data_IF_089386450903
#
_entry.id   IF_089386450903
#
_cell.length_a   1.000
_cell.length_b   1.000
_cell.length_c   1.000
_cell.angle_alpha   90.00
_cell.angle_beta   90.00
_cell.angle_gamma   90.00
#
_symmetry.space_group_name_H-M   'P 1'
#
loop_
_entity.id
_entity.type
_entity.pdbx_description
1 polymer ?
#
# COMPACT_ATOMS: atom_id res chain seq x y z
N UNK A 1 -7.46 25.33 -9.25
CA UNK A 1 -8.36 24.69 -10.52
C UNK A 1 -7.67 23.03 -10.75
N UNK A 2 -8.17 22.09 -10.07
CA UNK A 2 -7.34 20.73 -10.54
C UNK A 2 -7.15 20.49 -11.52
N UNK A 3 -6.11 20.69 -12.19
CA UNK A 3 -6.04 19.69 -13.77
C UNK A 3 -6.51 17.97 -13.46
N UNK A 4 -7.32 17.69 -14.34
CA UNK A 4 -7.69 16.53 -14.33
C UNK A 4 -7.22 15.60 -14.65
N UNK A 5 -6.10 15.33 -14.47
CA UNK A 5 -4.82 14.28 -14.72
C UNK A 5 -4.48 13.69 -13.88
N UNK A 6 -5.29 13.83 -12.75
CA UNK A 6 -4.78 12.44 -11.49
C UNK A 6 -5.61 11.57 -11.25
N UNK A 7 -4.92 10.43 -12.02
CA UNK A 7 -5.27 9.19 -11.37
C UNK A 7 -5.38 8.62 -10.39
N UNK A 8 -6.78 7.84 -9.39
CA UNK A 8 -6.91 7.78 -8.40
C UNK A 8 -7.99 5.87 -8.57
N UNK A 9 -8.51 5.67 -7.72
CA UNK A 9 -8.76 4.33 -7.92
C UNK A 9 -11.12 5.29 -8.09
N UNK A 10 -11.08 5.94 -6.51
CA UNK A 10 -12.51 6.38 -6.75
C UNK A 10 -12.82 7.69 -7.55
N UNK A 11 -12.07 7.73 -8.70
CA UNK A 11 -12.23 9.04 -9.80
C UNK A 11 -12.19 8.14 -11.20
N UNK A 12 -11.87 6.81 -11.20
CA UNK A 12 -12.13 5.93 -12.01
C UNK A 12 -13.33 6.05 -13.01
N UNK A 13 -14.59 6.62 -12.45
CA UNK A 13 -15.97 6.45 -12.91
C UNK A 13 -15.86 7.78 -13.94
N UNK A 14 -15.00 8.60 -13.98
CA UNK A 14 -14.66 9.20 -15.23
C UNK A 14 -14.31 8.81 -16.72
N UNK A 15 -14.90 9.22 -17.37
CA UNK A 15 -14.96 8.36 -18.81
C UNK A 15 -13.33 8.82 -19.52
N UNK A 16 -12.83 9.82 -19.34
CA UNK A 16 -11.59 10.41 -19.14
C UNK A 16 -10.49 9.29 -18.85
N UNK A 17 -10.76 9.04 -17.97
CA UNK A 17 -10.01 8.19 -16.34
C UNK A 17 -9.76 7.23 -16.86
N UNK A 18 -11.13 6.28 -17.34
CA UNK A 18 -11.10 4.91 -18.02
C UNK A 18 -9.98 4.80 -18.72
N UNK A 19 -10.38 5.88 -19.99
CA UNK A 19 -9.58 5.33 -21.50
C UNK A 19 -8.14 5.97 -21.04
N UNK A 20 -7.35 6.31 -20.10
CA UNK A 20 -5.92 6.64 -19.44
C UNK A 20 -5.83 4.97 -18.54
N UNK A 21 -6.68 4.45 -18.03
CA UNK A 21 -5.93 3.58 -17.27
C UNK A 21 -5.52 2.67 -18.11
N UNK A 22 -5.34 2.14 -18.78
CA UNK A 22 -4.93 0.94 -19.63
C UNK A 22 -3.55 1.58 -20.10
N UNK A 23 -3.34 2.38 -20.86
CA UNK A 23 -1.75 2.83 -20.90
C UNK A 23 -1.44 3.41 -19.78
N UNK A 24 -1.79 3.71 -18.78
CA UNK A 24 -1.10 4.21 -17.16
C UNK A 24 -0.42 2.94 -16.87
N UNK A 25 -1.82 1.54 -16.73
CA UNK A 25 -1.18 0.89 -16.22
C UNK A 25 0.35 -0.15 -17.08
N UNK A 26 -0.03 -0.44 -18.35
CA UNK A 26 0.98 -0.26 -19.17
C UNK A 26 2.51 0.31 -18.70
N UNK A 27 2.77 1.44 -18.83
CA UNK A 27 3.57 2.45 -18.21
C UNK A 27 4.12 1.81 -16.97
N UNK A 28 3.72 1.53 -15.69
CA UNK A 28 3.33 1.30 -14.55
C UNK A 28 4.03 0.07 -14.45
N UNK A 29 3.43 -1.06 -15.18
CA UNK A 29 4.10 -2.42 -15.73
C UNK A 29 5.53 -2.44 -15.98
N UNK A 30 5.79 -1.22 -16.87
CA UNK A 30 7.28 -1.58 -17.06
C UNK A 30 8.04 -0.81 -15.71
N UNK A 31 7.72 -0.35 -14.70
CA UNK A 31 8.39 -0.04 -13.44
C UNK A 31 9.34 -1.26 -13.07
N UNK A 32 10.73 -1.28 -12.89
CA UNK A 32 11.43 -2.49 -11.72
C UNK A 32 11.47 -2.33 -11.10
N UNK A 33 10.55 -3.10 -10.32
CA UNK A 33 10.25 -2.99 -8.63
C UNK A 33 9.61 -3.93 -7.89
N UNK A 34 9.09 -3.69 -6.66
CA UNK A 34 8.25 -4.38 -5.67
C UNK A 34 6.40 -3.50 -5.87
N UNK A 35 5.73 -3.77 -6.08
CA UNK A 35 4.32 -3.15 -5.64
C UNK A 35 3.95 -3.92 -4.24
N UNK A 36 3.98 -3.89 -3.11
CA UNK A 36 3.51 -4.38 -2.17
C UNK A 36 2.35 -4.13 -1.58
N UNK A 37 0.96 -4.45 -1.65
CA UNK A 37 -0.22 -4.24 -0.92
C UNK A 37 -0.58 -5.18 0.44
N UNK A 38 -0.10 -4.58 1.52
CA UNK A 38 -0.96 -5.00 2.38
C UNK A 38 -2.30 -4.95 2.98
N UNK A 39 -3.14 -5.73 3.20
CA UNK A 39 -4.53 -5.79 3.81
C UNK A 39 -4.29 -6.33 5.08
N UNK A 40 -4.94 -5.18 6.25
CA UNK A 40 -5.10 -5.55 7.57
C UNK A 40 -6.33 -5.51 8.18
N UNK A 41 -7.17 -6.60 8.53
CA UNK A 41 -8.42 -6.47 8.91
C UNK A 41 -8.28 -5.11 9.72
N UNK A 42 -9.78 -4.44 9.67
CA UNK A 42 -10.45 -3.51 10.52
C UNK A 42 -10.54 -3.35 11.99
N UNK A 43 -10.80 -4.65 12.09
CA UNK A 43 -11.05 -5.40 13.68
C UNK A 43 -9.61 -5.05 14.36
N UNK A 44 -8.48 -4.93 13.56
CA UNK A 44 -7.29 -4.76 14.63
C UNK A 44 -6.61 -3.21 14.35
N UNK A 45 -7.56 -2.11 15.35
CA UNK A 45 -7.00 -0.96 15.43
C UNK A 45 -5.80 -0.91 15.88
N UNK A 46 -4.89 -1.83 16.59
CA UNK A 46 -3.76 -1.31 17.08
C UNK A 46 -2.77 -2.82 16.56
N UNK A 47 -2.12 -2.22 15.53
CA UNK A 47 -1.27 -3.50 14.96
C UNK A 47 0.54 -2.93 15.51
N UNK A 48 0.58 -1.86 15.70
CA UNK A 48 2.49 -1.52 15.09
C UNK A 48 2.39 -1.07 16.89
N UNK A 49 1.09 -0.85 17.66
CA UNK A 49 1.56 -0.13 19.36
C UNK A 49 0.02 -0.44 20.10
N UNK A 50 -0.08 -0.54 20.71
CA UNK A 50 -0.89 -0.56 21.97
C UNK A 50 -1.69 1.03 22.38
N UNK A 51 -2.90 0.89 23.20
CA UNK A 51 -3.36 2.27 23.11
C UNK A 51 -2.57 3.07 24.21
N UNK A 52 -1.76 2.39 25.01
CA UNK A 52 -1.07 3.01 26.39
C UNK A 52 0.23 3.15 26.05
N UNK A 53 0.61 1.87 25.54
CA UNK A 53 2.34 2.26 24.90
C UNK A 53 2.57 3.52 23.92
N UNK A 54 1.25 3.61 22.71
CA UNK A 54 1.94 4.84 22.28
C UNK A 54 2.34 6.40 22.94
N UNK A 55 1.80 6.48 23.90
CA UNK A 55 2.39 8.16 24.35
C UNK A 55 4.08 7.92 24.94
N UNK A 56 4.40 6.31 25.63
CA UNK A 56 5.87 5.82 25.82
C UNK A 56 6.49 6.09 24.97
N UNK A 57 6.27 5.41 23.22
CA UNK A 57 7.10 5.50 22.00
C UNK A 57 6.83 6.54 21.81
N UNK A 58 5.90 7.57 21.69
CA UNK A 58 6.42 9.10 21.39
C UNK A 58 7.12 9.56 22.05
N UNK A 59 7.39 9.91 23.64
CA UNK A 59 8.50 10.53 23.65
C UNK A 59 9.88 9.99 24.06
N UNK A 60 10.11 8.29 23.86
CA UNK A 60 11.17 7.72 23.92
C UNK A 60 11.79 8.26 22.54
N UNK A 61 10.85 8.35 21.34
CA UNK A 61 11.33 9.25 19.96
C UNK A 61 11.51 10.54 19.59
N UNK A 62 11.51 10.69 21.15
CA UNK A 62 11.14 12.45 20.79
C UNK A 62 10.31 13.25 19.56
N UNK A 63 8.68 12.57 19.48
CA UNK A 63 8.16 13.03 18.14
C UNK A 63 7.51 14.70 19.21
N UNK A 64 7.25 15.35 18.10
CA UNK A 64 6.69 16.66 18.39
C UNK A 64 5.32 16.77 18.18
N UNK A 65 4.91 16.53 17.09
CA UNK A 65 3.18 16.29 17.03
C UNK A 65 2.58 16.57 17.42
N UNK A 66 1.04 17.10 18.04
CA UNK A 66 0.13 16.44 18.86
C UNK A 66 -0.61 15.40 17.82
N UNK A 67 -0.09 13.88 18.15
CA UNK A 67 -1.14 12.92 17.77
C UNK A 67 -2.30 12.61 18.75
N UNK A 68 -3.40 12.00 17.87
CA UNK A 68 -4.62 11.39 18.57
C UNK A 68 -4.02 9.97 18.76
N UNK A 69 -4.21 8.99 19.46
CA UNK A 69 -3.44 7.64 19.76
C UNK A 69 -4.01 6.69 18.09
N UNK A 70 -4.63 6.99 17.56
CA UNK A 70 -5.10 6.32 16.10
C UNK A 70 -4.40 6.67 14.87
N UNK A 71 -4.09 7.90 14.87
CA UNK A 71 -3.16 8.78 14.02
C UNK A 71 -1.82 8.32 14.59
N UNK A 72 -1.77 8.08 15.63
CA UNK A 72 -0.72 7.95 16.07
C UNK A 72 0.07 6.05 15.53
N UNK A 73 -0.79 5.58 15.73
CA UNK A 73 -0.78 4.03 15.45
C UNK A 73 -0.55 3.64 13.89
N UNK A 74 -1.74 4.87 13.08
CA UNK A 74 -1.41 4.62 11.70
C UNK A 74 -0.14 4.77 11.48
N UNK A 75 0.70 6.40 11.77
CA UNK A 75 1.95 6.47 11.19
C UNK A 75 2.83 5.47 11.88
N UNK A 76 3.41 5.22 13.16
CA UNK A 76 3.52 3.91 13.58
C UNK A 76 3.56 2.35 12.50
N UNK A 77 2.09 2.40 12.18
CA UNK A 77 1.93 1.41 11.05
C UNK A 77 3.34 0.78 9.87
N UNK A 78 2.46 2.61 8.75
CA UNK A 78 3.50 2.99 8.09
C UNK A 78 4.87 2.72 7.81
N UNK A 79 5.14 3.44 9.07
CA UNK A 79 6.63 3.64 9.54
C UNK A 79 7.08 2.08 9.32
N UNK A 80 6.33 1.19 10.12
CA UNK A 80 7.14 -0.03 10.93
C UNK A 80 7.03 -1.03 10.04
N UNK A 81 6.01 -1.01 8.75
CA UNK A 81 5.92 -1.59 7.36
C UNK A 81 7.25 -1.31 6.33
N UNK A 82 7.37 -0.12 6.19
CA UNK A 82 8.47 0.57 5.66
C UNK A 82 9.58 0.09 5.82
N UNK A 83 9.91 0.52 6.93
CA UNK A 83 11.19 -0.09 7.92
C UNK A 83 11.80 -2.02 7.91
N UNK A 84 10.87 -2.63 7.69
CA UNK A 84 10.54 -4.05 7.35
C UNK A 84 10.98 -4.25 5.64
N UNK A 85 10.35 -3.70 5.09
CA UNK A 85 10.38 -4.15 3.59
C UNK A 85 11.64 -3.25 3.18
N UNK A 86 11.89 -2.08 3.72
CA UNK A 86 13.65 -1.75 3.56
C UNK A 86 14.81 -2.63 3.94
N UNK A 87 14.44 -3.13 5.09
CA UNK A 87 15.08 -4.26 6.06
C UNK A 87 15.67 -5.63 4.86
N UNK A 88 14.41 -5.65 4.10
CA UNK A 88 14.49 -6.96 3.17
C UNK A 88 15.33 -6.28 1.95
N UNK A 89 14.91 -5.03 1.61
CA UNK A 89 15.64 -4.71 -0.24
C UNK A 89 16.80 -4.07 0.29
N UNK A 90 16.77 -3.12 0.86
CA UNK A 90 18.34 -2.09 0.87
C UNK A 90 19.28 -2.73 1.14
N UNK A 91 20.69 -2.32 0.79
CA UNK A 91 22.00 -2.81 0.85
C UNK A 91 22.75 -1.51 1.47
N UNK A 92 24.08 -1.58 2.26
CA UNK A 92 24.38 -0.98 2.81
C UNK A 92 24.63 0.78 2.23
N UNK A 93 24.04 1.56 2.65
CA UNK A 93 24.40 3.01 2.50
C UNK A 93 23.47 3.18 1.18
N UNK A 94 22.51 2.81 1.19
CA UNK A 94 21.28 2.55 0.23
C UNK A 94 20.26 4.18 0.36
N UNK A 95 20.30 5.19 -0.17
CA UNK A 95 19.26 6.14 -0.58
C UNK A 95 18.43 5.69 -0.51
N UNK A 96 17.48 6.08 0.09
CA UNK A 96 15.34 6.32 0.20
C UNK A 96 14.79 7.86 0.00
N UNK A 97 13.85 7.40 -0.76
CA UNK A 97 13.40 9.04 -1.06
C UNK A 97 11.64 8.25 -0.95
N UNK A 98 11.21 8.42 0.05
CA UNK A 98 9.67 7.56 0.99
C UNK A 98 9.05 9.06 -0.12
N UNK A 99 7.89 8.62 -1.18
CA UNK A 99 6.84 9.72 -1.91
C UNK A 99 5.42 9.12 -1.17
N UNK A 100 5.15 10.08 -0.80
CA UNK A 100 3.30 9.55 -0.14
C UNK A 100 2.41 10.67 -0.69
N UNK A 101 0.88 10.55 -0.48
CA UNK A 101 -0.09 11.39 -0.27
C UNK A 101 0.16 12.06 0.28
N UNK A 102 -0.97 13.17 0.26
CA UNK A 102 -0.69 13.95 1.40
C UNK A 102 -1.85 13.41 2.36
N UNK A 103 -1.24 12.45 3.14
CA UNK A 103 -1.92 11.87 3.80
C UNK A 103 -1.97 12.62 5.48
N UNK A 104 -2.55 11.55 6.19
CA UNK A 104 -3.23 12.58 8.12
C UNK A 104 -1.59 12.41 8.86
N UNK A 105 -1.21 11.49 8.22
CA UNK A 105 0.44 11.49 8.70
C UNK A 105 1.48 12.13 8.42
N UNK A 106 1.10 13.14 7.64
CA UNK A 106 2.03 14.12 7.04
C UNK A 106 1.14 15.34 6.76
N UNK A 107 0.32 15.60 7.23
CA UNK A 107 -0.93 16.60 7.10
C UNK A 107 -0.08 17.96 7.52
N UNK A 108 1.03 18.31 8.31
CA UNK A 108 1.71 19.38 8.69
C UNK A 108 3.12 19.38 8.44
N UNK A 109 4.00 20.11 8.30
CA UNK A 109 5.74 20.13 8.48
C UNK A 109 5.86 19.31 9.95
N UNK A 110 5.35 19.56 10.71
CA UNK A 110 5.71 19.13 12.25
C UNK A 110 5.68 17.35 12.32
N UNK A 111 4.16 16.77 11.99
CA UNK A 111 3.93 15.67 11.08
C UNK A 111 4.77 15.00 10.67
N UNK A 112 5.47 15.26 9.44
CA UNK A 112 6.14 15.35 8.15
C UNK A 112 7.51 15.14 9.10
N UNK A 113 8.16 16.06 9.85
CA UNK A 113 9.27 15.76 10.63
C UNK A 113 9.28 14.55 11.36
N UNK A 114 8.19 14.09 12.05
CA UNK A 114 8.01 13.52 13.17
C UNK A 114 7.90 11.88 12.24
N UNK A 115 7.58 11.68 10.72
CA UNK A 115 7.24 10.43 10.52
C UNK A 115 8.41 10.23 9.83
N UNK A 116 9.30 11.01 9.45
CA UNK A 116 10.41 10.65 8.98
C UNK A 116 11.45 10.59 10.10
N UNK A 117 11.52 11.36 11.37
CA UNK A 117 12.29 10.70 12.39
C UNK A 117 12.09 9.09 13.19
N UNK A 118 10.68 9.17 12.77
CA UNK A 118 10.17 7.91 13.01
C UNK A 118 10.93 7.03 11.81
N UNK A 119 11.00 7.05 11.05
CA UNK A 119 11.44 6.13 10.00
C UNK A 119 12.82 5.77 9.99
N UNK A 120 13.52 7.00 10.30
CA UNK A 120 15.20 6.72 10.17
C UNK A 120 15.26 5.69 11.45
N UNK A 121 14.56 6.07 13.07
CA UNK A 121 15.12 5.36 14.07
C UNK A 121 14.32 3.53 13.83
N UNK A 122 13.24 3.46 12.86
CA UNK A 122 12.75 1.92 12.98
C UNK A 122 13.49 1.49 11.65
N UNK A 123 14.10 1.97 10.48
CA UNK A 123 15.17 1.62 10.31
C UNK A 123 16.38 1.18 10.91
N UNK A 124 16.74 1.99 11.27
CA UNK A 124 17.66 1.16 12.54
C UNK A 124 17.36 -0.05 14.03
N UNK A 125 16.24 -0.36 13.54
CA UNK A 125 15.76 -1.55 14.55
C UNK A 125 15.89 -2.66 13.25
N UNK A 126 15.28 -2.50 12.42
CA UNK A 126 15.01 -3.62 11.22
C UNK A 126 16.80 -3.94 10.79
N UNK A 127 17.00 -2.69 10.45
CA UNK A 127 18.41 -3.50 9.56
C UNK A 127 19.55 -3.53 10.10
N UNK A 128 19.88 -4.47 9.52
CA UNK A 128 21.71 -5.29 10.14
C UNK A 128 22.67 -4.21 9.37
N UNK A 129 22.23 -3.17 8.84
CA UNK A 129 23.51 -2.18 7.91
C UNK A 129 23.15 -0.43 8.02
N UNK A 130 24.44 -0.17 7.63
CA UNK A 130 23.99 1.24 7.74
C UNK A 130 23.15 1.52 6.36
N UNK A 131 22.36 2.26 6.34
CA UNK A 131 21.43 2.99 5.70
C UNK A 131 21.73 4.62 4.92
N UNK A 132 22.09 5.25 3.91
CA UNK A 132 22.13 6.52 3.20
C UNK A 132 21.41 7.24 4.00
N UNK A 133 20.96 8.32 3.08
CA UNK A 133 20.33 9.54 2.94
C UNK A 133 18.79 9.04 2.87
N UNK A 134 18.04 8.74 3.96
CA UNK A 134 16.56 9.10 3.71
C UNK A 134 15.78 10.42 3.63
N UNK A 135 14.48 10.80 2.54
CA UNK A 135 13.66 11.56 2.52
C UNK A 135 12.32 10.93 2.59
N UNK A 136 11.60 11.95 2.91
CA UNK A 136 10.24 11.95 3.15
C UNK A 136 9.84 13.05 1.99
N UNK A 137 8.76 12.58 1.02
CA UNK A 137 8.36 14.07 0.24
C UNK A 137 6.98 13.45 -0.21
N UNK A 138 6.15 14.63 -0.07
CA UNK A 138 4.71 14.60 -0.14
C UNK A 138 4.20 14.87 -1.60
N UNK A 139 3.49 14.25 -2.22
CA UNK A 139 2.55 15.04 -3.83
C UNK A 139 2.94 15.89 -3.83
N UNK A 140 2.15 16.98 -2.77
CA UNK A 140 1.91 18.38 -2.67
C UNK A 140 3.15 19.21 -3.12
N UNK A 141 4.62 18.29 -3.20
CA UNK A 141 5.84 19.04 -3.80
C UNK A 141 6.09 18.95 -4.61
N UNK A 142 5.28 18.29 -5.82
CA UNK A 142 5.50 18.59 -7.15
C UNK A 142 4.39 19.09 -8.11
N UNK A 143 3.89 20.26 -7.57
CA UNK A 143 2.38 20.92 -8.27
C UNK A 143 2.90 20.80 -9.67
N UNK A 144 3.55 21.42 -10.27
CA UNK A 144 3.92 21.58 -12.02
C UNK A 144 3.45 19.92 -12.51
N UNK A 145 4.27 19.22 -12.35
CA UNK A 145 4.87 17.65 -13.25
C UNK A 145 4.04 16.90 -12.80
N UNK A 146 2.90 16.76 -11.79
CA UNK A 146 2.54 15.88 -11.32
C UNK A 146 2.83 14.09 -11.08
N UNK A 147 4.43 14.21 -11.71
CA UNK A 147 5.33 13.07 -11.65
C UNK A 147 5.36 11.73 -10.04
N UNK A 148 4.95 13.03 -8.99
CA UNK A 148 4.57 11.96 -7.90
C UNK A 148 3.18 11.78 -7.46
N UNK A 149 2.19 12.45 -8.02
CA UNK A 149 1.06 12.07 -8.10
C UNK A 149 0.71 10.70 -8.80
N UNK A 150 1.41 10.42 -9.89
CA UNK A 150 1.28 9.27 -10.58
C UNK A 150 1.84 8.16 -10.08
N UNK A 151 2.80 8.38 -9.23
CA UNK A 151 3.97 7.23 -9.00
C UNK A 151 2.85 6.60 -7.73
N UNK A 152 2.11 7.47 -6.67
CA UNK A 152 1.22 7.07 -5.46
C UNK A 152 0.11 6.71 -5.96
N UNK A 153 -0.53 6.93 -7.44
CA UNK A 153 -1.49 6.64 -7.69
C UNK A 153 -1.06 5.07 -8.40
N UNK A 154 0.05 4.81 -8.52
CA UNK A 154 -0.24 2.79 -8.29
C UNK A 154 -0.33 2.00 -7.68
N UNK A 155 -0.07 2.68 -6.26
CA UNK A 155 -0.51 1.97 -5.25
C UNK A 155 -1.92 2.30 -4.42
N UNK A 156 -2.64 3.23 -4.82
CA UNK A 156 -3.57 3.50 -4.58
C UNK A 156 -4.30 2.69 -5.59
N UNK A 157 -4.67 2.36 -6.88
CA UNK A 157 -5.24 2.04 -7.80
C UNK A 157 -5.25 0.25 -7.43
N UNK A 158 -4.27 -0.44 -6.83
CA UNK A 158 -3.97 -1.57 -6.13
C UNK A 158 -4.81 -1.59 -5.29
N UNK A 159 -4.85 -0.64 -3.88
CA UNK A 159 -5.22 -0.76 -2.47
C UNK A 159 -6.94 -0.72 -3.08
N UNK A 160 -7.08 0.42 -4.01
CA UNK A 160 -8.69 0.20 -4.26
C UNK A 160 -9.66 -0.93 -4.73
N UNK A 161 -8.84 -1.52 -5.54
CA UNK A 161 -9.18 -2.47 -6.30
C UNK A 161 -9.38 -3.86 -5.29
N UNK A 162 -8.08 -3.79 -4.47
CA UNK A 162 -7.94 -4.72 -2.92
C UNK A 162 -9.17 -4.40 -2.22
N UNK A 163 -9.53 -3.59 -1.72
CA UNK A 163 -10.62 -3.18 -1.26
C UNK A 163 -12.01 -3.71 -1.66
N UNK A 164 -12.07 -3.39 -2.48
CA UNK A 164 -13.66 -3.95 -3.86
C UNK A 164 -13.65 -5.43 -3.64
N UNK A 165 -12.34 -6.40 -3.55
CA UNK A 165 -12.45 -7.67 -3.83
C UNK A 165 -12.24 -8.44 -2.05
N UNK A 166 -12.01 -7.24 -1.42
CA UNK A 166 -11.78 -7.82 0.47
C UNK A 166 -13.51 -8.07 0.64
N UNK A 167 -13.96 -6.44 -0.12
CA UNK A 167 -15.77 -6.44 0.70
C UNK A 167 -16.61 -7.70 -0.22
N UNK A 168 -16.05 -7.92 -1.69
CA UNK A 168 -17.11 -9.08 -1.94
C UNK A 168 -16.62 -10.60 -1.08
N UNK A 169 -15.47 -10.75 -1.00
CA UNK A 169 -14.88 -12.27 0.04
C UNK A 169 -15.48 -11.73 1.43
N UNK A 170 -15.95 -10.74 2.14
CA UNK A 170 -16.13 -10.96 3.22
C UNK A 170 -17.49 -10.62 3.23
N UNK A 171 -18.55 -11.16 2.38
CA UNK A 171 -19.58 -11.56 1.73
C UNK A 171 -20.00 -12.78 2.03
N UNK A 172 -18.99 -13.59 1.50
CA UNK A 172 -18.63 -15.06 0.92
C UNK A 172 -17.62 -15.61 1.65
N UNK A 173 -17.25 -15.32 2.99
CA UNK A 173 -16.64 -15.51 4.04
C UNK A 173 -15.67 -16.48 4.52
N UNK A 174 -14.63 -16.84 3.22
CA UNK A 174 -13.45 -16.81 3.45
C UNK A 174 -12.26 -15.84 2.28
N UNK A 175 -10.77 -15.96 2.31
CA UNK A 175 -10.39 -15.86 1.53
C UNK A 175 -9.65 -16.75 0.55
N UNK A 176 -9.92 -18.54 1.61
CA UNK A 176 -9.30 -19.72 0.78
C UNK A 176 -10.31 -20.24 -0.54
N UNK A 177 -9.90 -20.43 -1.41
CA UNK A 177 -10.48 -21.16 -2.66
C UNK A 177 -11.24 -20.09 -3.20
N UNK A 178 -11.66 -18.90 -3.20
CA UNK A 178 -12.66 -18.27 -3.65
C UNK A 178 -12.32 -16.71 -4.27
N UNK A 179 -11.60 -16.45 -4.49
CA UNK A 179 -11.03 -15.32 -5.27
C UNK A 179 -11.12 -15.50 -6.71
N UNK A 180 -11.27 -16.58 -6.94
CA UNK A 180 -11.52 -16.94 -8.40
C UNK A 180 -12.98 -16.33 -8.80
N UNK A 181 -13.92 -17.29 -7.49
CA UNK A 181 -15.38 -16.56 -7.31
C UNK A 181 -15.96 -15.15 -7.50
N UNK A 182 -15.28 -14.29 -6.76
CA UNK A 182 -15.22 -12.87 -6.89
C UNK A 182 -15.21 -12.22 -8.00
N UNK A 183 -13.79 -12.56 -8.70
CA UNK A 183 -13.01 -12.38 -9.66
C UNK A 183 -14.46 -12.57 -11.07
N UNK A 184 -14.93 -13.89 -10.99
CA UNK A 184 -15.55 -14.22 -12.28
C UNK A 184 -17.34 -13.36 -11.92
N UNK A 185 -17.20 -12.47 -11.62
CA UNK A 185 -18.58 -11.64 -11.73
C UNK A 185 -19.53 -10.82 -10.79
N UNK A 186 -18.48 -10.32 -9.68
CA UNK A 186 -19.11 -9.72 -8.49
C UNK A 186 -18.53 -8.22 -8.24
N UNK A 187 -17.19 -8.15 -9.43
CA UNK A 187 -16.45 -6.91 -9.30
C UNK A 187 -16.83 -6.26 -10.55
N UNK A 188 -16.85 -4.73 -10.15
CA UNK A 188 -17.05 -3.40 -10.66
C UNK A 188 -15.72 -3.83 -12.22
N UNK A 189 -16.51 -3.51 -13.35
CA UNK A 189 -15.39 -3.50 -14.67
C UNK A 189 -13.77 -3.14 -14.28
N UNK A 190 -13.69 -1.42 -13.62
CA UNK A 190 -12.43 -1.20 -13.17
C UNK A 190 -11.53 -2.22 -11.98
N UNK A 191 -12.37 -2.97 -11.47
CA UNK A 191 -11.51 -3.61 -10.36
C UNK A 191 -10.83 -5.12 -11.43
N UNK A 192 -12.30 -5.56 -11.97
CA UNK A 192 -11.66 -6.85 -12.80
C UNK A 192 -10.29 -6.28 -13.62
N UNK A 193 -10.23 -5.09 -14.75
CA UNK A 193 -8.99 -4.76 -15.67
C UNK A 193 -7.55 -4.44 -14.44
N UNK A 194 -7.64 -4.21 -12.84
CA UNK A 194 -6.73 -3.93 -12.00
C UNK A 194 -6.45 -5.26 -11.67
N UNK A 195 -7.61 -6.12 -11.57
CA UNK A 195 -6.85 -7.28 -11.28
C UNK A 195 -6.69 -7.86 -12.22
N UNK A 196 -6.55 -8.10 -13.24
CA UNK A 196 -6.02 -8.84 -14.00
C UNK A 196 -4.00 -8.17 -14.51
N UNK A 197 -4.20 -7.03 -14.83
CA UNK A 197 -3.24 -6.11 -14.34
C UNK A 197 -2.30 -6.88 -13.05
N UNK A 198 -3.07 -6.54 -11.77
CA UNK A 198 -2.68 -6.62 -10.44
C UNK A 198 -1.65 -8.31 -10.53
N UNK A 199 -2.59 -9.39 -11.14
CA UNK A 199 -2.28 -10.77 -10.65
C UNK A 199 -1.03 -11.19 -12.11
N UNK A 200 -1.25 -10.21 -13.54
CA UNK A 200 0.02 -10.88 -14.61
C UNK A 200 1.30 -10.70 -13.96
N UNK A 201 1.74 -11.90 -14.18
CA UNK A 201 3.39 -12.23 -13.45
C UNK A 201 4.36 -12.21 -14.45
N UNK A 202 3.73 -11.91 -15.61
CA UNK A 202 5.01 -11.17 -16.68
C UNK A 202 5.66 -10.03 -17.05
N UNK A 203 5.88 -9.19 -16.35
CA UNK A 203 5.49 -7.83 -16.00
C UNK A 203 6.90 -7.51 -14.90
N UNK A 204 7.69 -6.83 -15.14
CA UNK A 204 9.12 -6.16 -14.64
C UNK A 204 8.35 -5.75 -13.31
N UNK A 205 7.62 -5.23 -13.32
CA UNK A 205 6.91 -5.00 -11.60
C UNK A 205 6.53 -6.08 -10.78
N UNK A 206 6.91 -6.46 -9.79
CA UNK A 206 6.72 -7.77 -9.24
C UNK A 206 5.57 -7.48 -8.22
N UNK A 207 4.15 -7.80 -8.34
CA UNK A 207 2.85 -7.29 -7.35
C UNK A 207 2.79 -8.52 -6.30
N UNK A 208 2.47 -8.07 -5.02
CA UNK A 208 2.39 -9.35 -3.90
C UNK A 208 1.42 -8.62 -3.09
N UNK A 209 0.55 -9.45 -2.84
CA UNK A 209 -0.72 -9.33 -1.74
C UNK A 209 -0.42 -10.08 -0.36
N UNK A 210 -0.25 -9.45 0.77
CA UNK A 210 0.10 -9.59 2.28
C UNK A 210 -1.31 -9.31 2.41
N UNK A 211 -2.09 -10.60 3.33
CA UNK A 211 -3.27 -10.25 4.86
C UNK A 211 -2.48 -10.32 5.80
N UNK A 212 -3.30 -9.82 6.68
CA UNK A 212 -3.07 -9.63 7.81
C UNK A 212 -4.76 -9.61 8.82
N UNK A 213 -4.97 -11.07 9.33
CA UNK A 213 -6.29 -11.04 9.32
C UNK A 213 -6.29 -11.92 10.60
N UNK A 214 -7.61 -11.64 11.27
CA UNK A 214 -8.50 -11.96 12.87
C UNK A 214 -8.77 -13.83 12.68
N UNK A 215 -7.88 -14.33 13.17
CA UNK A 215 -8.75 -16.19 13.12
C UNK A 215 -8.76 -16.16 14.88
N UNK A 216 -9.96 -16.07 15.32
CA UNK A 216 -10.40 -15.66 16.49
C UNK A 216 -9.20 -15.17 17.49
N UNK A 217 -8.70 -15.84 18.80
CA UNK A 217 -7.55 -14.93 19.41
C UNK A 217 -5.93 -14.60 18.97
N UNK A 218 -6.04 -15.74 17.46
CA UNK A 218 -5.17 -15.00 16.99
C UNK A 218 -4.70 -14.75 15.65
N UNK A 219 -3.57 -13.91 15.28
CA UNK A 219 -3.11 -13.12 14.08
C UNK A 219 -3.00 -14.41 12.78
N UNK A 220 -3.28 -14.13 11.29
CA UNK A 220 -2.70 -15.56 10.17
C UNK A 220 -1.82 -13.74 9.59
N UNK A 221 -0.86 -14.15 8.97
CA UNK A 221 0.18 -13.07 7.78
C UNK A 221 -0.06 -14.24 7.25
N UNK A 222 -0.54 -14.23 6.04
CA UNK A 222 -0.61 -14.77 4.41
C UNK A 222 -0.13 -14.09 3.30
N UNK A 223 0.42 -14.61 2.33
CA UNK A 223 0.57 -14.25 1.14
C UNK A 223 -0.21 -14.67 0.16
N UNK A 224 -0.79 -13.65 -0.67
CA UNK A 224 -2.12 -14.10 -1.69
C UNK A 224 -1.43 -14.47 -2.94
N UNK A 225 -1.53 -14.96 -3.44
CA UNK A 225 -1.58 -15.47 -5.08
C UNK A 225 -2.36 -15.70 -5.64
N UNK A 226 -2.55 -15.62 -6.87
CA UNK A 226 -3.74 -16.66 -8.05
C UNK A 226 -2.42 -18.01 -8.50
N UNK A 227 -2.65 -18.95 -8.22
CA UNK A 227 -1.99 -19.88 -8.72
C UNK A 227 -2.49 -20.56 -10.33
N UNK A 228 -1.61 -21.26 -11.37
CA UNK A 228 -1.75 -20.97 -12.69
C UNK A 228 -2.85 -22.14 -12.44
N UNK A 229 -3.22 -23.37 -11.35
CA UNK A 229 -4.17 -23.71 -11.52
C UNK A 229 -5.59 -23.69 -11.48
N UNK A 230 -5.56 -22.38 -10.82
CA UNK A 230 -6.57 -21.71 -11.22
C UNK A 230 -7.13 -20.71 -12.53
N UNK A 231 -6.19 -21.02 -13.36
CA UNK A 231 -6.28 -20.74 -14.86
C UNK A 231 -7.06 -21.69 -16.11
N UNK A 232 -6.16 -22.87 -15.45
CA UNK A 232 -6.32 -23.90 -16.76
C UNK A 232 -7.67 -24.59 -16.42
N UNK A 233 -8.84 -24.54 -15.74
CA UNK A 233 -9.86 -25.35 -15.53
C UNK A 233 -10.90 -24.83 -16.82
N UNK A 234 -10.64 -23.56 -17.16
CA UNK A 234 -11.67 -23.37 -18.30
C UNK A 234 -10.94 -23.01 -19.60
N UNK A 235 -10.46 -24.14 -20.68
CA UNK A 235 -10.62 -23.98 -21.92
C UNK A 235 -11.58 -25.54 -22.47
N UNK A 236 -12.71 -25.31 -22.97
CA UNK A 236 -12.93 -26.90 -22.98
C UNK A 236 -12.53 -26.98 -24.70
N UNK A 237 -12.16 -27.88 -24.84
CA UNK A 237 -11.79 -28.31 -26.01
C UNK A 237 -12.84 -28.77 -27.41
#
# INVERSE_FOLDING_TARGET
MSDGRTMSYKRLDDPLRQRALIPFLEAAANLDGHLVAIAVDKRKKWLSTTKDLGTDLRKVLQLNASWNSLALESMFRKVQLTAILLSIWSRPYTNVTWITDEDEFVANGTRHDDALQATARFCSFYSAHPMGVLRLITTGQDPDKLNYEDLCAIPDLAAGMLSEISTGLAQLGSWENRMQKVIEGQLSLKAEVLADWFWDTHMPLRKTLITIDVEGSRFAVRKVSMQEEDISSEMPR
#
